data_IF_361098956784
#
_entry.id   IF_361098956784
#
_cell.length_a   1.000
_cell.length_b   1.000
_cell.length_c   1.000
_cell.angle_alpha   90.00
_cell.angle_beta   90.00
_cell.angle_gamma   90.00
#
_symmetry.space_group_name_H-M   'P 1'
#
loop_
_entity.id
_entity.type
_entity.pdbx_description
1 polymer ?
#
# COMPACT_ATOMS: atom_id res chain seq x y z
N UNK A 1 -28.77 -18.87 41.33
CA UNK A 1 -28.79 -17.87 40.49
C UNK A 1 -27.74 -16.97 42.12
N UNK A 2 -26.55 -17.13 41.24
CA UNK A 2 -25.27 -16.20 41.57
C UNK A 2 -25.08 -15.73 40.45
N UNK A 3 -25.24 -14.31 40.33
CA UNK A 3 -24.73 -13.73 39.06
C UNK A 3 -22.74 -13.11 39.53
N UNK A 4 -21.95 -12.90 38.36
CA UNK A 4 -20.86 -12.68 37.86
C UNK A 4 -19.80 -12.07 38.64
N UNK A 5 -18.19 -11.81 38.62
CA UNK A 5 -17.67 -11.11 37.42
C UNK A 5 -17.16 -11.54 36.30
N UNK A 6 -17.33 -11.40 35.14
CA UNK A 6 -16.22 -10.92 33.91
C UNK A 6 -14.94 -11.09 33.80
N UNK A 7 -14.49 -11.81 32.84
CA UNK A 7 -12.94 -11.90 32.81
C UNK A 7 -12.60 -10.72 32.16
N UNK A 8 -11.39 -10.50 32.66
CA UNK A 8 -10.54 -9.57 32.14
C UNK A 8 -10.33 -9.69 30.79
N UNK A 9 -11.00 -7.89 29.85
CA UNK A 9 -10.45 -7.78 28.48
C UNK A 9 -8.74 -7.73 28.60
N UNK A 10 -8.40 -7.88 27.09
CA UNK A 10 -7.33 -7.83 26.49
C UNK A 10 -5.97 -7.75 26.86
N UNK A 11 -5.51 -8.57 26.52
CA UNK A 11 -4.14 -9.29 26.28
C UNK A 11 -4.01 -8.25 24.89
N UNK A 12 -4.53 -6.86 24.62
CA UNK A 12 -4.15 -6.31 22.84
C UNK A 12 -2.96 -6.91 22.19
N UNK A 13 -2.76 -8.05 21.57
CA UNK A 13 -1.64 -8.52 20.43
C UNK A 13 -1.25 -7.68 19.83
N UNK A 14 -0.06 -6.94 20.57
CA UNK A 14 0.33 -5.65 19.55
C UNK A 14 0.63 -7.02 18.08
N UNK A 15 -0.15 -6.66 17.05
CA UNK A 15 0.56 -6.65 15.54
C UNK A 15 1.73 -6.62 15.33
N UNK A 16 3.09 -7.26 15.99
CA UNK A 16 4.40 -6.48 15.33
C UNK A 16 4.37 -6.30 13.94
N UNK A 17 4.21 -5.25 13.25
CA UNK A 17 4.02 -4.80 11.86
C UNK A 17 5.44 -4.98 11.23
N UNK A 18 5.32 -6.65 11.37
CA UNK A 18 6.57 -7.28 10.13
C UNK A 18 6.11 -6.79 8.61
N UNK A 19 7.14 -6.12 8.23
CA UNK A 19 6.78 -6.30 6.55
C UNK A 19 7.08 -7.34 5.98
N UNK A 20 6.09 -7.58 5.97
CA UNK A 20 5.55 -9.10 5.23
C UNK A 20 6.28 -8.68 3.95
N UNK A 21 8.05 -9.64 3.75
CA UNK A 21 8.47 -9.72 2.27
C UNK A 21 7.88 -10.36 1.11
N UNK A 22 6.41 -10.85 1.54
CA UNK A 22 5.73 -12.18 0.95
C UNK A 22 4.57 -11.30 0.43
N UNK A 23 4.81 -10.71 -0.08
CA UNK A 23 3.38 -9.87 -0.48
C UNK A 23 3.16 -10.02 -2.30
N UNK A 24 1.29 -10.52 -2.85
CA UNK A 24 1.14 -9.73 -3.59
C UNK A 24 0.00 -9.23 -4.12
N UNK A 25 0.23 -7.89 -5.40
CA UNK A 25 -0.29 -7.46 -5.24
C UNK A 25 -1.38 -7.24 -6.87
N UNK A 26 -2.77 -7.17 -6.96
CA UNK A 26 -3.54 -7.68 -8.00
C UNK A 26 -4.13 -5.67 -8.02
N UNK A 27 -4.89 -5.76 -9.42
CA UNK A 27 -5.37 -4.59 -9.39
C UNK A 27 -7.00 -5.00 -8.38
N UNK A 28 -7.89 -3.82 -8.39
CA UNK A 28 -9.39 -3.47 -7.87
C UNK A 28 -10.26 -4.11 -8.93
N UNK A 29 -10.51 -4.79 -9.57
CA UNK A 29 -11.16 -5.09 -11.41
C UNK A 29 -12.63 -5.19 -10.75
N UNK A 30 -13.15 -4.88 -9.78
CA UNK A 30 -14.75 -4.54 -9.46
C UNK A 30 -15.14 -3.92 -9.99
N UNK A 31 -16.30 -4.14 -10.67
CA UNK A 31 -17.37 -2.93 -11.04
C UNK A 31 -16.87 -2.64 -12.88
N UNK A 32 -15.78 -3.37 -13.11
CA UNK A 32 -15.01 -2.80 -14.51
C UNK A 32 -16.00 -3.09 -15.54
N UNK A 33 -17.00 -3.94 -15.27
CA UNK A 33 -18.24 -4.46 -16.89
C UNK A 33 -18.87 -3.09 -16.45
N UNK A 34 -19.46 -2.62 -15.84
CA UNK A 34 -20.60 -1.82 -15.54
C UNK A 34 -20.05 -0.76 -16.52
N UNK A 35 -18.67 -0.12 -16.20
CA UNK A 35 -17.98 1.33 -17.21
C UNK A 35 -17.65 0.94 -18.48
N UNK A 36 -17.24 -0.51 -18.69
CA UNK A 36 -16.63 -0.37 -19.89
C UNK A 36 -18.20 -1.14 -20.79
N UNK A 37 -19.01 -2.05 -20.43
CA UNK A 37 -20.15 -2.23 -21.03
C UNK A 37 -21.08 -0.92 -21.59
N UNK A 38 -20.64 0.44 -21.34
CA UNK A 38 -21.12 1.49 -21.65
C UNK A 38 -20.61 2.42 -23.06
N UNK A 39 -19.36 1.90 -22.85
CA UNK A 39 -18.72 2.60 -24.08
C UNK A 39 -18.67 2.02 -25.41
N UNK A 40 -18.49 2.74 -26.25
CA UNK A 40 -18.51 2.15 -27.42
C UNK A 40 -17.66 1.13 -28.28
N UNK A 41 -17.71 0.11 -28.29
CA UNK A 41 -16.51 -1.05 -28.21
C UNK A 41 -16.98 -2.36 -29.52
N UNK A 42 -16.17 -2.97 -30.23
CA UNK A 42 -16.29 -3.97 -30.98
C UNK A 42 -16.91 -4.86 -30.57
N UNK A 43 -17.56 -6.30 -31.19
CA UNK A 43 -18.63 -7.54 -30.59
C UNK A 43 -16.99 -8.08 -30.24
N UNK A 44 -16.17 -8.13 -30.94
CA UNK A 44 -14.91 -9.05 -30.42
C UNK A 44 -14.84 -8.84 -28.97
N UNK A 45 -14.28 -7.50 -28.52
CA UNK A 45 -13.68 -7.39 -27.38
C UNK A 45 -14.36 -7.44 -26.70
N UNK A 46 -15.95 -6.46 -26.83
CA UNK A 46 -16.94 -7.14 -25.40
C UNK A 46 -17.01 -8.55 -25.27
N UNK A 47 -17.04 -9.36 -26.19
CA UNK A 47 -16.98 -10.47 -25.85
C UNK A 47 -15.76 -11.24 -25.15
N UNK A 48 -14.01 -10.46 -25.24
CA UNK A 48 -13.23 -10.92 -24.81
C UNK A 48 -12.90 -10.58 -23.46
N UNK A 49 -13.57 -9.32 -23.17
CA UNK A 49 -13.54 -8.38 -22.01
C UNK A 49 -14.72 -9.34 -21.00
N UNK A 50 -15.27 -9.51 -21.12
CA UNK A 50 -16.76 -10.20 -20.37
C UNK A 50 -16.61 -11.94 -20.52
N UNK A 51 -16.17 -12.50 -20.95
CA UNK A 51 -15.21 -13.59 -20.83
C UNK A 51 -14.57 -13.96 -19.89
N UNK A 52 -13.56 -12.83 -19.40
CA UNK A 52 -12.76 -12.91 -18.58
C UNK A 52 -13.29 -13.32 -17.52
N UNK A 53 -13.25 -14.31 -16.06
CA UNK A 53 -14.20 -14.55 -14.82
C UNK A 53 -12.88 -13.83 -14.34
N UNK A 54 -12.27 -12.46 -13.58
CA UNK A 54 -11.55 -11.65 -12.99
C UNK A 54 -11.40 -12.55 -10.99
N UNK A 55 -13.02 -11.87 -11.39
CA UNK A 55 -13.92 -12.16 -9.61
C UNK A 55 -13.38 -13.96 -9.03
N UNK A 56 -13.45 -14.81 -9.82
CA UNK A 56 -13.08 -16.40 -10.15
C UNK A 56 -11.59 -16.65 -9.89
N UNK A 57 -10.77 -16.05 -10.17
CA UNK A 57 -9.49 -15.44 -10.21
C UNK A 57 -8.70 -14.99 -8.91
N UNK A 58 -9.70 -14.09 -8.28
CA UNK A 58 -9.41 -13.19 -7.50
C UNK A 58 -9.48 -14.20 -5.95
N UNK A 59 -10.77 -15.04 -5.89
CA UNK A 59 -11.39 -15.61 -5.17
C UNK A 59 -9.99 -17.13 -4.95
N UNK A 60 -9.67 -17.71 -5.90
CA UNK A 60 -8.85 -18.98 -5.70
C UNK A 60 -7.52 -17.89 -5.57
N UNK A 61 -6.75 -16.94 -5.86
CA UNK A 61 -5.67 -16.03 -5.26
C UNK A 61 -5.56 -15.79 -4.25
N UNK A 62 -6.69 -15.36 -3.55
CA UNK A 62 -7.23 -14.89 -2.04
C UNK A 62 -6.93 -15.97 -1.13
N UNK A 63 -7.63 -17.50 -1.30
CA UNK A 63 -7.83 -18.60 -0.56
C UNK A 63 -6.08 -18.80 -0.29
N UNK A 64 -5.46 -19.13 -1.40
CA UNK A 64 -4.09 -19.62 -1.73
C UNK A 64 -2.87 -18.81 -1.04
N UNK A 65 -3.73 -17.52 -0.85
CA UNK A 65 -2.58 -16.55 -0.31
C UNK A 65 -2.62 -17.10 1.35
N UNK A 66 -3.69 -16.91 1.76
CA UNK A 66 -4.10 -17.40 3.08
C UNK A 66 -3.28 -18.33 3.44
N UNK A 67 -3.13 -19.85 2.26
CA UNK A 67 -3.18 -21.10 2.97
C UNK A 67 -1.74 -20.82 2.71
N UNK A 68 -0.75 -20.11 2.18
CA UNK A 68 0.80 -20.09 2.49
C UNK A 68 1.06 -18.95 3.31
N UNK A 69 -0.07 -18.11 3.79
CA UNK A 69 0.62 -16.97 5.01
C UNK A 69 1.10 -15.59 4.18
N UNK A 70 0.55 -15.68 2.73
CA UNK A 70 0.82 -14.32 1.94
C UNK A 70 -0.17 -13.31 2.31
N UNK A 71 0.33 -11.69 1.88
CA UNK A 71 -0.65 -10.85 2.05
C UNK A 71 -0.87 -10.75 0.42
N UNK A 72 -1.99 -10.60 0.15
CA UNK A 72 -2.93 -10.49 -1.25
C UNK A 72 -3.34 -8.53 -0.95
N UNK A 73 -3.16 -7.74 -1.70
CA UNK A 73 -3.41 -6.48 -1.51
C UNK A 73 -3.75 -6.10 -3.19
N UNK A 74 -5.01 -5.63 -2.92
CA UNK A 74 -5.71 -4.87 -3.84
C UNK A 74 -5.41 -3.27 -4.11
N UNK A 75 -4.89 -3.09 -5.22
CA UNK A 75 -4.78 -1.65 -5.63
C UNK A 75 -5.66 -0.91 -6.66
N UNK A 76 -5.93 0.22 -6.26
CA UNK A 76 -6.62 1.05 -7.48
C UNK A 76 -6.04 0.56 -8.84
N UNK A 77 -6.89 0.39 -9.67
CA UNK A 77 -6.55 0.27 -11.17
C UNK A 77 -6.55 1.12 -11.85
N UNK A 78 -6.51 2.82 -11.46
CA UNK A 78 -7.06 4.30 -12.21
C UNK A 78 -5.24 4.30 -12.28
N UNK A 79 -4.69 4.72 -13.80
CA UNK A 79 -3.58 5.08 -14.20
C UNK A 79 -2.01 3.96 -14.22
N UNK A 80 -2.61 2.72 -13.85
CA UNK A 80 -1.21 1.58 -13.29
C UNK A 80 -0.76 1.66 -15.16
N UNK A 81 -1.93 1.26 -16.16
CA UNK A 81 -1.30 1.09 -17.19
C UNK A 81 -0.79 2.60 -18.27
N UNK A 82 -0.92 3.59 -17.70
CA UNK A 82 -0.73 4.66 -17.93
C UNK A 82 0.63 5.50 -17.53
N UNK A 83 0.89 5.05 -16.55
CA UNK A 83 2.34 5.08 -15.70
C UNK A 83 3.55 4.68 -16.50
N UNK A 84 4.70 5.63 -16.53
CA UNK A 84 5.89 4.65 -16.59
C UNK A 84 6.41 4.22 -15.54
N UNK A 85 6.75 3.05 -15.26
CA UNK A 85 7.41 2.59 -13.97
C UNK A 85 8.88 3.06 -14.17
N UNK A 86 9.46 3.35 -14.68
CA UNK A 86 10.75 4.21 -14.78
C UNK A 86 10.92 5.54 -14.34
N UNK A 87 10.32 6.24 -14.66
CA UNK A 87 10.38 7.64 -14.28
C UNK A 87 8.74 8.86 -13.97
N UNK A 88 7.73 7.31 -13.47
CA UNK A 88 6.61 7.78 -12.90
C UNK A 88 5.64 9.07 -13.81
N UNK A 89 6.09 9.23 -14.96
CA UNK A 89 5.47 10.18 -15.79
C UNK A 89 4.08 9.49 -16.33
N UNK A 90 2.71 10.08 -16.64
CA UNK A 90 1.96 9.09 -16.57
C UNK A 90 1.22 9.76 -18.42
N UNK A 91 1.09 8.76 -19.00
CA UNK A 91 0.97 9.21 -20.27
C UNK A 91 0.22 10.27 -20.59
N UNK A 92 0.16 10.82 -21.74
CA UNK A 92 -0.97 12.21 -22.09
C UNK A 92 -1.64 11.33 -22.80
N UNK A 93 -2.69 12.85 -23.26
CA UNK A 93 -3.85 12.22 -23.75
C UNK A 93 -4.35 11.08 -24.61
N UNK A 94 -5.60 10.48 -24.85
CA UNK A 94 -5.32 9.30 -25.48
C UNK A 94 -4.80 9.07 -27.49
N UNK A 95 -4.65 10.05 -27.78
CA UNK A 95 -3.63 10.57 -28.78
C UNK A 95 -2.10 10.12 -28.76
N UNK A 96 -1.42 10.35 -27.72
CA UNK A 96 -0.24 10.47 -27.50
C UNK A 96 0.50 9.40 -26.26
N UNK A 97 -0.70 8.52 -26.27
CA UNK A 97 -0.50 7.42 -25.30
C UNK A 97 0.92 6.63 -25.59
N UNK A 98 1.82 6.62 -24.16
CA UNK A 98 2.89 5.88 -24.31
C UNK A 98 2.24 4.08 -24.43
N UNK A 99 1.39 3.58 -24.43
CA UNK A 99 0.97 2.06 -24.50
C UNK A 99 0.40 2.16 -26.14
N UNK A 100 0.81 0.95 -26.96
CA UNK A 100 0.20 0.81 -28.27
C UNK A 100 0.12 -0.74 -28.13
N UNK A 101 -0.70 -1.81 -27.86
CA UNK A 101 -0.93 -2.44 -27.40
C UNK A 101 -0.29 -3.54 -26.85
N UNK A 102 0.24 -4.34 -26.92
CA UNK A 102 1.71 -4.96 -25.87
C UNK A 102 2.66 -4.25 -25.56
N UNK A 103 3.34 -3.40 -26.70
CA UNK A 103 4.16 -2.50 -26.78
C UNK A 103 3.80 -1.05 -25.79
N UNK A 104 4.85 -0.90 -25.05
CA UNK A 104 5.20 0.77 -24.44
C UNK A 104 6.49 1.53 -24.51
N UNK A 105 6.01 2.09 -24.65
CA UNK A 105 7.20 3.78 -25.05
C UNK A 105 6.86 4.77 -24.04
N UNK A 106 7.73 5.20 -23.63
CA UNK A 106 7.65 6.13 -22.59
C UNK A 106 8.42 7.59 -23.42
N UNK A 107 7.76 8.70 -24.17
CA UNK A 107 8.62 9.55 -24.29
C UNK A 107 9.34 10.47 -23.51
N UNK A 108 8.46 10.76 -22.24
CA UNK A 108 9.32 11.86 -21.18
C UNK A 108 11.15 10.90 -20.85
N UNK A 109 10.77 10.13 -20.64
CA UNK A 109 12.08 9.05 -20.28
C UNK A 109 12.99 8.14 -21.73
N UNK A 110 11.97 8.00 -22.49
CA UNK A 110 12.71 7.28 -23.16
C UNK A 110 12.77 5.51 -23.51
N UNK A 111 12.18 5.17 -22.55
CA UNK A 111 12.06 3.51 -21.73
C UNK A 111 10.84 2.90 -23.12
N UNK A 112 11.69 2.22 -23.62
CA UNK A 112 10.56 1.09 -24.28
C UNK A 112 10.64 -0.29 -23.68
N UNK A 113 9.20 -1.26 -23.82
CA UNK A 113 9.29 -2.38 -23.64
C UNK A 113 7.99 -2.73 -23.62
N UNK A 114 7.63 -3.88 -22.75
CA UNK A 114 6.22 -4.67 -22.98
C UNK A 114 5.43 -3.65 -21.91
N UNK A 115 4.30 -3.44 -22.14
CA UNK A 115 2.81 -2.72 -21.55
C UNK A 115 2.56 -3.71 -20.09
N UNK A 116 2.75 -4.85 -20.22
CA UNK A 116 2.31 -5.85 -19.19
C UNK A 116 3.48 -5.78 -18.13
N UNK A 117 4.69 -5.58 -18.30
CA UNK A 117 5.51 -5.83 -18.02
C UNK A 117 5.67 -4.19 -17.00
N UNK A 118 5.77 -3.35 -17.39
CA UNK A 118 5.16 -2.24 -16.91
C UNK A 118 4.14 -1.84 -16.01
N UNK A 119 2.55 -2.60 -16.60
CA UNK A 119 1.90 -2.03 -15.58
C UNK A 119 2.10 -2.94 -14.08
N UNK A 120 2.39 -4.43 -14.55
CA UNK A 120 3.49 -5.37 -12.97
C UNK A 120 3.89 -4.92 -12.15
N UNK A 121 5.21 -3.99 -13.16
CA UNK A 121 6.06 -3.06 -12.11
C UNK A 121 5.37 -1.51 -10.84
N UNK A 122 4.28 -1.08 -11.80
CA UNK A 122 3.59 -0.03 -11.11
C UNK A 122 2.26 -0.41 -10.11
N UNK A 123 1.79 -2.02 -10.41
CA UNK A 123 0.88 -3.05 -9.60
C UNK A 123 1.91 -3.04 -8.24
N UNK A 124 2.90 -3.16 -8.26
CA UNK A 124 3.83 -3.89 -7.26
C UNK A 124 4.50 -2.89 -6.83
N UNK A 125 4.41 -2.03 -7.50
CA UNK A 125 5.09 -0.17 -6.63
C UNK A 125 3.97 0.24 -5.58
N UNK A 126 2.89 0.14 -6.14
CA UNK A 126 1.99 0.62 -5.22
C UNK A 126 1.23 -0.23 -4.04
N UNK A 127 1.33 -1.83 -4.73
CA UNK A 127 1.15 -2.59 -3.59
C UNK A 127 2.14 -2.53 -2.37
N UNK A 128 2.86 -1.97 -2.75
CA UNK A 128 4.18 -1.36 -1.67
C UNK A 128 3.60 -1.08 -1.05
N UNK A 129 3.25 0.67 -1.77
CA UNK A 129 3.09 1.88 -0.54
C UNK A 129 1.09 1.50 0.38
N UNK A 130 0.60 1.29 -0.48
CA UNK A 130 -0.46 0.47 0.79
C UNK A 130 -0.11 -0.44 1.52
N UNK A 131 0.75 -0.96 1.88
CA UNK A 131 1.46 -2.40 2.40
C UNK A 131 2.09 -1.59 3.73
N UNK A 132 2.53 -0.41 3.71
CA UNK A 132 3.32 0.25 4.25
C UNK A 132 2.33 0.41 5.53
N UNK A 133 2.71 -0.09 7.05
CA UNK A 133 2.05 0.50 8.26
C UNK A 133 1.90 2.27 7.37
N UNK A 134 0.80 2.84 7.75
CA UNK A 134 0.88 4.29 7.69
C UNK A 134 1.89 4.73 8.66
N UNK A 135 2.97 5.52 8.28
CA UNK A 135 3.48 6.26 9.21
C UNK A 135 2.72 7.19 10.07
N UNK A 136 3.23 7.72 11.01
CA UNK A 136 2.21 8.67 11.59
C UNK A 136 3.20 10.03 10.57
N UNK A 137 2.16 10.22 9.77
CA UNK A 137 2.17 11.35 8.89
C UNK A 137 2.56 12.62 9.99
N UNK A 138 2.80 12.35 11.08
CA UNK A 138 3.14 13.33 12.22
C UNK A 138 4.25 13.13 13.33
N UNK A 139 4.59 12.16 12.65
CA UNK A 139 6.20 11.71 13.49
C UNK A 139 7.00 12.50 13.22
N UNK A 140 7.67 14.02 13.34
CA UNK A 140 9.43 13.92 13.61
C UNK A 140 9.99 13.06 13.37
N UNK A 141 10.97 12.68 12.87
CA UNK A 141 12.14 11.92 13.23
C UNK A 141 12.29 12.23 14.70
N UNK A 142 12.58 11.37 15.67
CA UNK A 142 12.90 11.75 17.26
C UNK A 142 14.09 11.35 17.35
N UNK A 143 15.37 11.89 16.14
CA UNK A 143 16.41 11.47 15.46
C UNK A 143 17.52 12.69 16.84
N UNK A 144 16.87 13.54 17.44
CA UNK A 144 17.51 14.56 18.11
C UNK A 144 17.22 14.99 19.40
N UNK A 145 16.52 14.00 20.28
CA UNK A 145 16.14 14.83 21.96
C UNK A 145 16.87 13.01 22.55
N UNK A 146 18.20 12.98 22.73
CA UNK A 146 18.53 13.17 23.99
C UNK A 146 18.47 13.49 25.09
N UNK A 147 17.53 14.50 25.73
CA UNK A 147 17.15 14.95 26.77
C UNK A 147 15.64 15.37 26.83
N UNK A 148 14.65 14.49 26.85
CA UNK A 148 13.37 14.40 27.45
C UNK A 148 13.76 14.28 28.75
N UNK A 149 13.83 15.45 29.93
CA UNK A 149 14.07 15.02 31.41
C UNK A 149 12.65 14.29 31.84
N UNK A 150 12.92 13.03 32.47
CA UNK A 150 11.80 12.28 33.25
C UNK A 150 11.85 13.29 34.53
N UNK A 151 9.82 13.21 34.00
CA UNK A 151 9.48 13.74 35.29
C UNK A 151 10.24 13.57 36.85
N UNK A 152 9.89 14.34 37.73
CA UNK A 152 10.97 13.72 39.16
C UNK A 152 9.68 12.85 39.69
N UNK A 153 9.35 12.06 39.97
CA UNK A 153 8.48 11.12 41.19
C UNK A 153 8.22 11.66 42.68
N UNK A 154 7.60 11.55 43.16
CA UNK A 154 7.23 11.63 44.65
C UNK A 154 8.51 12.03 45.47
N UNK A 155 9.21 10.81 45.20
CA UNK A 155 10.46 9.68 45.73
C UNK A 155 11.60 11.07 45.21
N UNK A 156 12.16 11.58 44.33
CA UNK A 156 12.58 12.68 43.73
C UNK A 156 12.48 13.54 44.48
N UNK A 157 11.68 13.90 45.19
CA UNK A 157 11.38 15.75 45.26
C UNK A 157 11.38 15.50 47.06
N UNK A 158 11.13 13.97 47.77
CA UNK A 158 11.69 13.53 49.48
C UNK A 158 13.03 13.73 49.66
N UNK A 159 13.80 12.87 48.10
CA UNK A 159 15.39 13.28 48.52
C UNK A 159 16.44 14.21 48.02
N UNK A 160 15.60 15.56 47.33
CA UNK A 160 16.50 16.57 46.57
C UNK A 160 16.74 16.84 45.67
N UNK A 161 16.64 16.16 44.66
CA UNK A 161 16.50 16.53 43.17
C UNK A 161 17.32 17.67 42.67
N UNK A 162 18.62 17.32 42.39
CA UNK A 162 19.16 18.82 41.78
C UNK A 162 18.90 18.30 40.14
N UNK A 163 18.79 19.57 39.71
CA UNK A 163 18.67 19.27 38.62
C UNK A 163 19.69 19.66 37.68
N UNK A 164 20.12 18.82 36.14
CA UNK A 164 21.61 18.93 35.75
C UNK A 164 21.28 19.56 35.03
N UNK A 165 22.75 21.04 35.03
CA UNK A 165 22.99 22.25 34.29
C UNK A 165 22.78 21.80 32.70
N UNK A 166 21.69 22.62 31.76
CA UNK A 166 21.57 22.26 30.91
C UNK A 166 22.92 22.84 29.83
N UNK A 167 23.42 21.78 29.16
CA UNK A 167 24.45 22.41 27.82
C UNK A 167 24.37 23.31 27.29
N UNK A 168 24.17 24.54 27.24
CA UNK A 168 24.43 25.48 26.14
C UNK A 168 25.32 25.72 25.12
N UNK A 169 25.05 24.96 23.58
CA UNK A 169 25.47 24.86 22.85
C UNK A 169 25.64 25.84 21.73
N UNK A 170 26.49 26.39 21.87
CA UNK A 170 26.84 28.03 20.62
C UNK A 170 26.56 27.37 18.99
#
# INVERSE_FOLDING_TARGET
MRFIPTLPFGRARVFSQHFDKNSIAIEDLTNIRQRTNQQPRSKKERRLSNSWAFYQFRMFLAYKCVLHGVKLILVNPAYTSLTCHKCLHISPTKETTYRKGKNYHCFHCGWKGDADYNGAKNIAALGLSVNLPGGPWLSCEVSSLDFVPRQPTIWDILEGYEKPASNQRL
#
